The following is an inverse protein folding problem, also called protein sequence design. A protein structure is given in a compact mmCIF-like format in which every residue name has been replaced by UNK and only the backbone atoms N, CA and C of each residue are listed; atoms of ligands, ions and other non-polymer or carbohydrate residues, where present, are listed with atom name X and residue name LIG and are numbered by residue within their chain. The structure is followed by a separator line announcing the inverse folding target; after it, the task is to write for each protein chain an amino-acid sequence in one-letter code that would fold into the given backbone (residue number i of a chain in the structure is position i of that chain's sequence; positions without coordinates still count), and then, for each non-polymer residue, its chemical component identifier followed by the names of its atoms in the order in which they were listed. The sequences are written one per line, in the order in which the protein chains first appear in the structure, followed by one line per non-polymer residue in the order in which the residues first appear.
data_IF_800153652492
#
_entry.id   IF_800153652492
#
_cell.length_a   1.000
_cell.length_b   1.000
_cell.length_c   1.000
_cell.angle_alpha   90.00
_cell.angle_beta   90.00
_cell.angle_gamma   90.00
#
_symmetry.space_group_name_H-M   'P 1'
#
loop_
_entity.id
_entity.type
_entity.pdbx_description
1 polymer ?
#
# COMPACT_ATOMS: atom_id res chain seq x y z
N UNK A 1 8.06 6.58 -16.85
CA UNK A 1 8.58 4.91 -15.99
C UNK A 1 8.40 5.03 -14.79
N UNK A 2 7.51 4.13 -14.26
CA UNK A 2 7.39 4.06 -12.48
C UNK A 2 8.31 3.73 -11.98
N UNK A 3 8.70 3.27 -10.87
CA UNK A 3 9.45 2.54 -9.88
C UNK A 3 8.52 1.15 -9.27
N UNK A 4 8.65 -0.09 -10.11
CA UNK A 4 7.31 -0.67 -9.68
C UNK A 4 7.94 -1.50 -8.65
N UNK A 5 7.38 -2.54 -7.90
CA UNK A 5 8.01 -3.18 -6.36
C UNK A 5 6.22 -3.57 -6.13
N UNK A 6 6.75 -4.28 -4.49
CA UNK A 6 5.60 -5.33 -4.39
C UNK A 6 5.54 -4.71 -2.21
N UNK A 7 4.46 -3.93 -2.22
CA UNK A 7 3.95 -4.28 -0.73
C UNK A 7 3.50 -5.65 -0.24
N UNK A 8 4.24 -6.52 0.72
CA UNK A 8 3.78 -7.53 0.90
C UNK A 8 4.09 -7.63 2.53
N UNK A 9 3.20 -8.94 2.86
CA UNK A 9 3.20 -9.41 4.34
C UNK A 9 3.55 -10.70 4.72
N UNK A 10 4.45 -10.79 5.75
CA UNK A 10 4.73 -12.39 6.28
C UNK A 10 3.72 -12.49 7.59
N UNK A 11 3.09 -13.52 7.12
CA UNK A 11 1.49 -14.66 7.54
C UNK A 11 2.27 -15.29 8.90
N UNK A 12 1.78 -15.66 10.15
CA UNK A 12 2.21 -16.39 10.98
C UNK A 12 2.80 -17.78 10.54
N UNK A 13 2.37 -18.60 9.61
CA UNK A 13 2.54 -19.52 9.36
C UNK A 13 3.81 -19.31 8.25
N UNK A 14 4.37 -17.87 7.96
CA UNK A 14 5.68 -18.07 7.22
C UNK A 14 5.20 -18.04 5.52
N UNK A 15 4.00 -18.02 5.81
CA UNK A 15 3.41 -16.98 3.90
C UNK A 15 3.92 -15.98 3.94
N UNK A 16 4.33 -15.53 2.64
CA UNK A 16 4.65 -14.46 1.75
C UNK A 16 3.31 -13.92 1.32
N UNK A 17 2.65 -12.98 0.99
CA UNK A 17 1.12 -12.40 0.30
C UNK A 17 1.91 -11.14 -0.19
N UNK A 18 1.38 -10.86 -1.28
CA UNK A 18 1.92 -9.35 -1.55
C UNK A 18 1.27 -9.24 -2.75
N UNK A 19 1.18 -7.57 -2.96
CA UNK A 19 0.38 -7.00 -4.00
C UNK A 19 1.38 -5.75 -4.60
N UNK A 20 1.30 -5.75 -6.08
CA UNK A 20 2.06 -4.95 -6.53
C UNK A 20 1.34 -3.50 -6.56
N UNK A 21 2.80 -2.54 -7.15
CA UNK A 21 2.71 -1.62 -6.85
C UNK A 21 3.40 -0.77 -8.11
N UNK A 22 2.68 -0.10 -8.78
CA UNK A 22 3.46 -0.10 -10.22
C UNK A 22 4.78 1.71 -10.21
N UNK A 23 3.95 2.54 -9.06
CA UNK A 23 4.57 3.69 -8.93
C UNK A 23 5.37 4.00 -7.62
N UNK A 24 6.87 4.47 -7.54
CA UNK A 24 7.32 5.01 -6.44
C UNK A 24 7.58 3.89 -5.60
N UNK A 25 7.96 3.00 -5.95
CA UNK A 25 8.59 1.91 -5.06
C UNK A 25 9.66 2.06 -4.43
N UNK A 26 10.66 3.20 -3.95
CA UNK A 26 12.07 3.20 -3.81
C UNK A 26 11.91 3.24 -2.30
N UNK A 27 12.81 3.07 -2.01
CA UNK A 27 12.98 2.99 -0.22
C UNK A 27 12.58 4.25 0.27
N UNK A 28 13.11 5.65 -0.37
CA UNK A 28 12.51 7.34 -0.11
C UNK A 28 10.90 7.41 -0.32
N UNK A 29 10.44 6.88 -1.11
CA UNK A 29 8.93 6.51 -1.77
C UNK A 29 8.12 5.70 -0.68
N UNK A 30 7.62 5.04 -1.79
CA UNK A 30 6.86 3.46 -0.86
C UNK A 30 7.15 2.83 0.88
N UNK A 31 8.67 2.84 0.35
CA UNK A 31 9.33 2.15 1.60
C UNK A 31 9.38 3.14 2.74
N UNK A 32 9.51 4.64 2.93
CA UNK A 32 9.44 5.73 3.72
C UNK A 32 7.72 6.12 4.23
N UNK A 33 6.74 5.68 3.50
CA UNK A 33 5.31 5.85 3.85
C UNK A 33 5.38 4.75 4.59
N UNK A 34 5.62 3.66 4.20
CA UNK A 34 5.44 2.32 5.43
C UNK A 34 6.51 2.54 6.57
N UNK A 35 7.26 2.67 6.73
CA UNK A 35 8.17 3.21 8.14
C UNK A 35 7.45 4.23 8.76
N UNK A 36 6.80 5.65 8.12
CA UNK A 36 5.98 6.60 8.53
C UNK A 36 4.73 5.79 9.37
N UNK A 37 3.41 5.09 8.38
CA UNK A 37 3.05 4.07 9.46
C UNK A 37 3.49 3.15 9.98
N UNK A 38 4.41 2.31 10.38
CA UNK A 38 4.61 1.81 11.70
C UNK A 38 5.26 2.56 12.49
N UNK A 39 5.73 3.62 12.71
CA UNK A 39 6.54 4.36 13.89
C UNK A 39 5.40 5.10 14.79
N UNK A 40 4.34 4.71 13.77
CA UNK A 40 2.70 5.46 14.82
C UNK A 40 1.76 4.28 15.21
N UNK A 41 2.24 3.28 15.13
CA UNK A 41 1.83 2.00 16.07
C UNK A 41 2.53 1.55 17.58
N UNK A 42 2.02 1.33 18.27
CA UNK A 42 2.07 1.15 19.63
C UNK A 42 2.56 -0.78 19.15
N UNK A 43 2.93 -1.15 19.93
CA UNK A 43 2.98 -2.79 20.03
C UNK A 43 1.66 -3.72 20.23
N UNK A 44 0.88 -2.82 21.01
CA UNK A 44 -0.71 -3.68 20.65
C UNK A 44 -1.79 -3.56 19.45
N UNK A 45 -0.74 -1.95 18.99
CA UNK A 45 -1.51 -2.08 17.57
C UNK A 45 -0.90 -2.61 16.22
N UNK A 46 0.34 -3.05 16.53
CA UNK A 46 1.24 -4.09 15.75
C UNK A 46 0.47 -5.01 15.80
N UNK A 47 0.42 -6.10 17.14
CA UNK A 47 -0.43 -7.29 17.06
C UNK A 47 -1.97 -6.86 16.46
N UNK A 48 -2.43 -6.10 16.39
CA UNK A 48 -4.01 -5.75 15.96
C UNK A 48 -3.83 -5.81 14.29
N UNK A 49 -2.61 -5.32 13.66
CA UNK A 49 -2.28 -5.58 12.77
C UNK A 49 -2.01 -6.85 11.91
N UNK A 50 -1.56 -7.65 13.11
CA UNK A 50 -1.16 -9.12 12.13
C UNK A 50 -2.05 -9.61 12.29
N UNK A 51 -3.22 -9.64 13.38
CA UNK A 51 -5.15 -10.31 13.26
C UNK A 51 -5.60 -9.48 12.30
N UNK A 52 -5.09 -8.59 11.59
CA UNK A 52 -6.07 -8.11 10.89
C UNK A 52 -5.57 -8.64 9.04
N UNK A 53 -4.17 -8.46 9.16
CA UNK A 53 -3.77 -8.96 7.83
C UNK A 53 -4.00 -10.52 7.73
N UNK A 54 -3.59 -11.48 9.05
CA UNK A 54 -4.07 -12.53 8.92
C UNK A 54 -5.80 -12.84 8.37
N UNK A 55 -6.37 -12.30 8.83
CA UNK A 55 -8.01 -12.14 8.88
C UNK A 55 -8.26 -11.63 6.60
N UNK A 56 -6.98 -11.18 6.32
CA UNK A 56 -6.93 -11.28 4.34
C UNK A 56 -7.57 -12.16 3.88
N UNK A 57 -8.66 -12.11 2.78
CA UNK A 57 -8.48 -12.80 1.94
C UNK A 57 -8.29 -12.38 0.60
N UNK A 58 -6.91 -13.45 0.18
CA UNK A 58 -5.95 -13.32 -0.92
C UNK A 58 -6.75 -14.00 -2.10
N UNK A 59 -7.07 -12.93 -2.73
CA UNK A 59 -7.18 -13.29 -4.05
C UNK A 59 -6.50 -13.25 -5.68
N UNK A 60 -6.15 -14.31 -6.16
CA UNK A 60 -5.01 -15.07 -6.77
C UNK A 60 -5.85 -14.41 -8.31
N UNK A 61 -7.06 -14.64 -8.58
CA UNK A 61 -7.29 -14.50 -10.29
C UNK A 61 -8.48 -12.99 -9.60
N UNK A 62 -7.39 -11.78 -10.09
CA UNK A 62 -8.16 -10.84 -10.37
C UNK A 62 -9.26 -10.07 -11.15
N UNK A 63 -9.64 -11.62 -12.44
CA UNK A 63 -9.79 -10.94 -13.49
C UNK A 63 -11.44 -11.88 -13.24
N UNK A 64 -11.79 -12.79 -12.19
CA UNK A 64 -12.69 -12.82 -11.84
C UNK A 64 -13.97 -11.93 -11.62
N UNK A 65 -15.46 -12.21 -11.66
CA UNK A 65 -16.53 -11.59 -11.17
C UNK A 65 -16.56 -11.19 -9.96
N UNK A 66 -16.81 -10.21 -9.20
CA UNK A 66 -17.00 -10.09 -7.67
C UNK A 66 -18.95 -10.98 -7.41
N UNK A 67 -18.72 -11.12 -6.33
CA UNK A 67 -19.89 -10.95 -5.99
C UNK A 67 -20.88 -9.83 -5.18
N UNK A 68 -22.28 -9.83 -5.69
CA UNK A 68 -22.24 -7.99 -5.67
C UNK A 68 -22.87 -7.65 -4.58
N UNK A 69 -22.93 -8.48 -3.43
CA UNK A 69 -22.10 -7.96 -1.75
C UNK A 69 -21.27 -7.41 -1.81
N UNK A 70 -20.09 -8.09 -1.89
CA UNK A 70 -18.97 -7.55 -1.75
C UNK A 70 -18.81 -6.18 -2.29
N UNK A 71 -19.40 -6.29 -4.05
CA UNK A 71 -19.24 -5.33 -4.81
C UNK A 71 -19.81 -4.20 -3.84
N UNK A 72 -21.06 -4.44 -3.70
CA UNK A 72 -21.90 -3.09 -2.55
C UNK A 72 -20.64 -2.47 -1.48
N UNK A 73 -20.30 -3.50 -0.93
CA UNK A 73 -19.30 -3.00 0.02
C UNK A 73 -18.68 -2.08 -0.06
N UNK A 74 -17.42 -2.77 -1.45
CA UNK A 74 -16.42 -1.21 -1.35
C UNK A 74 -16.75 -0.32 -2.15
N UNK A 75 -18.09 -0.82 -2.27
CA UNK A 75 -18.45 1.02 -3.78
C UNK A 75 -19.30 1.47 -2.38
N UNK A 76 -19.90 1.36 -1.10
CA UNK A 76 -20.65 2.36 0.04
C UNK A 76 -20.13 3.15 0.22
N UNK A 77 -21.39 4.19 0.53
CA UNK A 77 -20.62 5.56 1.03
C UNK A 77 -19.69 5.21 2.83
N UNK A 78 -19.97 4.60 3.60
CA UNK A 78 -19.26 4.37 4.73
C UNK A 78 -17.79 3.12 4.49
N UNK A 79 -17.72 2.92 3.43
CA UNK A 79 -16.68 2.18 2.57
C UNK A 79 -16.35 2.65 1.13
N UNK A 80 -15.97 3.97 1.39
CA UNK A 80 -15.56 4.47 -0.01
C UNK A 80 -15.21 4.03 -0.97
N UNK A 81 -15.02 3.99 -1.96
CA UNK A 81 -14.28 4.17 -3.38
C UNK A 81 -15.19 4.79 -4.22
N UNK A 82 -14.57 5.82 -4.69
CA UNK A 82 -15.10 6.56 -5.76
C UNK A 82 -13.63 7.14 -6.37
N UNK A 83 -13.34 6.35 -7.47
CA UNK A 83 -11.68 6.20 -7.94
C UNK A 83 -10.95 7.67 -7.77
N UNK A 84 -9.94 6.61 -7.64
CA UNK A 84 -8.58 7.15 -7.05
C UNK A 84 -7.85 7.66 -5.74
N UNK A 85 -8.94 8.10 -4.98
CA UNK A 85 -8.57 8.20 -3.88
C UNK A 85 -9.27 7.77 -2.19
N UNK A 86 -8.99 7.17 -1.66
CA UNK A 86 -9.66 7.61 -0.18
C UNK A 86 -8.13 7.10 0.80
N UNK A 87 -8.70 8.26 1.38
CA UNK A 87 -7.90 8.03 3.14
C UNK A 87 -8.81 8.94 3.99
N UNK A 88 -8.82 8.78 5.00
CA UNK A 88 -10.00 9.03 6.19
C UNK A 88 -11.21 9.48 6.56
N UNK A 89 -11.77 9.46 4.66
CA UNK A 89 -13.09 10.53 4.47
C UNK A 89 -12.57 11.32 3.11
N UNK A 90 -14.07 12.43 2.64
CA UNK A 90 -14.03 13.12 1.54
C UNK A 90 -13.01 13.68 1.29
N UNK A 91 -12.39 14.23 2.66
CA UNK A 91 -11.43 15.17 3.01
C UNK A 91 -10.16 14.98 2.34
N UNK A 92 -9.91 13.69 1.81
CA UNK A 92 -8.44 13.06 0.99
C UNK A 92 -8.91 11.85 -0.07
N UNK A 93 -10.13 12.60 -1.00
CA UNK A 93 -10.53 12.37 -2.28
C UNK A 93 -9.33 13.10 -3.25
N UNK A 94 -8.34 13.95 -2.52
CA UNK A 94 -7.31 14.69 -3.93
C UNK A 94 -6.36 14.67 -3.06
N UNK A 95 -4.61 14.10 -3.36
CA UNK A 95 -3.60 14.52 -2.90
C UNK A 95 -3.42 16.44 -2.47
N UNK A 96 -2.25 16.46 -1.80
CA UNK A 96 -1.79 17.86 -1.66
C UNK A 96 -1.59 19.02 -2.71
N UNK A 97 -0.85 17.80 -3.65
CA UNK A 97 -0.34 18.05 -5.07
C UNK A 97 -1.37 18.71 -6.17
N UNK A 98 -2.56 17.97 -5.99
CA UNK A 98 -3.66 18.21 -6.73
C UNK A 98 -4.55 19.56 -6.59
N UNK A 99 -4.58 19.87 -5.25
CA UNK A 99 -4.98 21.38 -5.24
C UNK A 99 -5.03 22.70 -5.56
N UNK A 100 -5.53 23.60 -6.31
CA UNK A 100 -4.91 24.69 -6.57
C UNK A 100 -4.55 25.39 -5.29
N UNK A 101 -3.11 25.69 -5.07
CA UNK A 101 -2.69 26.57 -3.73
C UNK A 101 -3.26 27.86 -3.38
N UNK A 102 -4.03 28.59 -4.55
CA UNK A 102 -5.01 30.17 -4.78
C UNK A 102 -6.04 29.75 -3.46
N UNK A 103 -6.24 28.06 -3.42
CA UNK A 103 -7.75 27.79 -2.74
C UNK A 103 -7.65 27.84 -1.86
N UNK A 104 -8.69 28.48 -0.77
CA UNK A 104 -9.15 28.77 0.48
C UNK A 104 -9.32 27.15 0.93
N UNK A 105 -9.78 26.64 2.26
CA UNK A 105 -9.66 25.46 2.87
C UNK A 105 -11.71 25.48 3.02
N UNK A 106 -12.06 26.42 2.70
CA UNK A 106 -13.30 26.98 2.83
C UNK A 106 -13.98 26.18 1.66
N UNK A 107 -13.09 26.62 0.43
CA UNK A 107 -13.26 26.08 -1.29
C UNK A 107 -13.10 24.94 -1.41
N UNK A 108 -11.90 24.00 -0.56
CA UNK A 108 -11.89 22.69 -0.66
C UNK A 108 -13.13 21.98 -0.04
N UNK A 109 -13.56 22.12 0.95
CA UNK A 109 -15.05 21.54 2.03
C UNK A 109 -15.64 21.27 1.27
N UNK A 110 -15.97 22.38 0.73
CA UNK A 110 -17.69 22.70 -0.58
C UNK A 110 -17.44 21.80 -1.83
N UNK A 111 -15.91 21.57 -2.50
CA UNK A 111 -15.75 21.01 -3.32
C UNK A 111 -16.42 19.36 -3.23
N UNK A 112 -15.44 19.02 -1.93
CA UNK A 112 -15.38 18.03 -0.75
C UNK A 112 -17.00 17.39 -0.78
N UNK A 113 -17.78 18.08 -0.08
CA UNK A 113 -19.61 18.24 0.33
C UNK A 113 -20.15 18.07 -1.09
N UNK A 114 -19.82 18.38 -2.54
CA UNK A 114 -20.61 18.27 -4.04
C UNK A 114 -19.87 17.12 -4.13
N UNK A 115 -18.61 16.20 -3.73
CA UNK A 115 -18.70 15.02 -4.23
C UNK A 115 -19.03 13.97 -3.74
N UNK A 116 -19.43 14.18 -2.24
CA UNK A 116 -20.27 13.03 -1.20
C UNK A 116 -21.27 13.42 -1.92
N UNK A 117 -22.22 14.56 -2.44
CA UNK A 117 -23.55 14.12 -2.53
C UNK A 117 -23.76 13.70 -4.05
N UNK A 118 -22.79 13.72 -4.82
CA UNK A 118 -22.86 12.68 -5.86
C UNK A 118 -22.42 11.52 -6.29
N UNK A 119 -21.65 11.32 -5.12
CA UNK A 119 -21.52 9.93 -5.00
C UNK A 119 -22.55 8.81 -4.27
N UNK A 120 -23.23 9.75 -3.06
CA UNK A 120 -24.54 9.36 -2.71
C UNK A 120 -25.24 9.11 -3.46
N UNK A 121 -25.68 10.27 -4.43
CA UNK A 121 -26.97 10.22 -6.06
C UNK A 121 -26.72 8.52 -6.61
N UNK A 122 -25.11 8.20 -7.08
CA UNK A 122 -24.73 7.19 -7.60
C UNK A 122 -25.57 5.86 -7.08
N UNK A 123 -25.32 5.93 -5.36
CA UNK A 123 -25.58 4.81 -4.89
C UNK A 123 -26.84 4.29 -4.71
N UNK A 124 -27.61 5.38 -4.24
CA UNK A 124 -29.22 5.09 -4.22
C UNK A 124 -29.70 4.90 -5.68
N UNK A 125 -29.07 5.50 -7.07
CA UNK A 125 -29.62 5.38 -8.13
C UNK A 125 -29.36 4.02 -9.08
N UNK A 126 -28.64 3.07 -8.48
CA UNK A 126 -27.86 1.59 -8.83
C UNK A 126 -29.70 0.71 -9.78
N UNK A 127 -29.90 1.26 -10.86
CA UNK A 127 -30.78 0.41 -11.47
C UNK A 127 -29.98 -1.33 -11.72
N UNK A 128 -31.30 -1.71 -11.54
CA UNK A 128 -31.05 -3.47 -12.03
C UNK A 128 -30.58 -3.73 -13.59
N UNK A 129 -29.31 -3.99 -13.69
CA UNK A 129 -28.75 -5.44 -14.70
C UNK A 129 -28.77 -4.01 -15.96
N UNK A 130 -29.67 -2.82 -16.60
CA UNK A 130 -29.75 -2.17 -17.68
C UNK A 130 -28.97 -1.01 -18.25
N UNK A 131 -29.01 -0.30 -17.07
CA UNK A 131 -27.96 1.06 -16.53
C UNK A 131 -26.85 1.12 -16.90
N UNK A 132 -26.04 -0.21 -17.12
CA UNK A 132 -24.65 -0.02 -17.17
C UNK A 132 -23.90 0.69 -18.14
N UNK A 133 -24.43 1.06 -19.55
CA UNK A 133 -23.99 1.53 -20.45
C UNK A 133 -23.69 2.65 -20.93
N UNK A 134 -24.51 3.14 -20.00
CA UNK A 134 -24.81 4.91 -19.82
C UNK A 134 -23.48 5.66 -18.80
N UNK A 135 -22.49 4.89 -18.02
CA UNK A 135 -21.82 5.55 -17.15
C UNK A 135 -20.43 5.34 -17.88
N UNK A 136 -20.29 4.72 -18.78
CA UNK A 136 -19.37 5.09 -19.92
C UNK A 136 -18.40 6.29 -20.12
N UNK A 137 -19.50 6.95 -20.84
CA UNK A 137 -19.62 8.16 -21.61
C UNK A 137 -19.22 9.06 -21.14
N UNK A 138 -19.19 9.51 -20.00
CA UNK A 138 -19.18 10.51 -19.28
C UNK A 138 -18.19 10.74 -18.49
N UNK A 139 -17.28 9.25 -18.48
CA UNK A 139 -15.87 9.35 -17.24
C UNK A 139 -14.64 9.85 -18.37
N UNK A 140 -14.39 10.61 -19.47
CA UNK A 140 -13.32 10.89 -19.81
C UNK A 140 -12.32 11.90 -19.29
N UNK A 141 -11.51 10.82 -18.39
CA UNK A 141 -10.09 11.13 -18.98
C UNK A 141 -9.29 10.41 -17.76
N UNK A 142 -8.39 9.92 -18.68
CA UNK A 142 -7.24 8.99 -18.18
C UNK A 142 -6.99 8.37 -17.44
N UNK A 143 -7.05 6.83 -18.81
CA UNK A 143 -6.60 5.84 -18.56
C UNK A 143 -6.49 4.37 -17.95
N UNK A 144 -7.83 4.68 -16.87
CA UNK A 144 -8.11 3.25 -16.29
C UNK A 144 -10.02 3.18 -15.93
N UNK A 145 -10.35 3.20 -17.31
CA UNK A 145 -11.68 2.51 -17.36
C UNK A 145 -11.82 0.97 -16.33
N UNK A 146 -11.90 0.73 -15.40
CA UNK A 146 -11.42 -0.14 -14.36
C UNK A 146 -12.55 -0.88 -14.50
N UNK A 147 -13.14 -2.04 -14.86
CA UNK A 147 -13.91 -3.04 -15.04
C UNK A 147 -14.60 -3.13 -13.31
N UNK A 148 -15.57 -2.60 -13.00
CA UNK A 148 -15.55 -3.18 -11.45
C UNK A 148 -16.40 -4.20 -11.08
N UNK A 149 -16.98 -4.70 -12.46
CA UNK A 149 -17.45 -6.24 -12.25
C UNK A 149 -16.27 -6.90 -11.54
N UNK A 150 -14.87 -6.71 -11.49
CA UNK A 150 -13.74 -7.46 -10.98
C UNK A 150 -13.08 -6.93 -10.21
N UNK A 151 -12.13 -8.06 -9.58
CA UNK A 151 -11.52 -7.53 -8.27
C UNK A 151 -10.06 -6.70 -8.59
N UNK A 152 -9.46 -6.70 -10.03
CA UNK A 152 -8.57 -5.47 -9.99
C UNK A 152 -8.66 -4.55 -10.43
N UNK A 153 -10.29 -4.05 -11.13
CA UNK A 153 -10.86 -2.48 -10.52
C UNK A 153 -11.92 -1.90 -9.70
N UNK A 154 -11.96 -2.96 -8.69
CA UNK A 154 -12.41 -2.64 -7.35
C UNK A 154 -11.31 -2.53 -6.32
N UNK A 155 -10.10 -3.26 -6.40
CA UNK A 155 -9.22 -2.80 -5.43
C UNK A 155 -8.02 -2.36 -5.99
N UNK A 156 -8.13 -1.78 -7.51
CA UNK A 156 -6.79 -0.79 -7.77
C UNK A 156 -6.44 0.40 -7.22
N UNK A 157 -7.46 0.98 -6.31
CA UNK A 157 -6.99 1.76 -5.45
C UNK A 157 -6.69 1.48 -4.31
N UNK A 158 -6.64 0.14 -3.51
CA UNK A 158 -5.76 -0.02 -2.57
C UNK A 158 -4.45 -0.93 -3.30
N UNK A 159 -4.59 -1.01 -4.52
CA UNK A 159 -3.16 -1.29 -5.30
C UNK A 159 -1.88 -0.34 -4.89
N UNK A 160 -2.47 1.00 -4.60
CA UNK A 160 -1.18 1.82 -4.45
C UNK A 160 -0.50 1.75 -3.56
N UNK A 161 -0.51 0.74 -2.99
CA UNK A 161 1.15 0.40 -2.30
C UNK A 161 0.43 0.25 -0.60
N UNK A 162 1.21 1.53 -0.06
CA UNK A 162 1.21 1.80 0.99
C UNK A 162 -0.20 1.96 1.72
N UNK A 163 -1.15 2.52 0.68
CA UNK A 163 -2.20 2.94 1.26
C UNK A 163 -3.11 1.76 1.91
N UNK A 164 -2.98 0.43 1.34
CA UNK A 164 -3.27 -0.51 1.85
C UNK A 164 -3.61 -0.68 3.24
N UNK A 165 -2.32 -0.54 4.43
CA UNK A 165 -2.30 -0.40 5.53
C UNK A 165 -2.78 0.34 6.16
N UNK A 166 -3.36 1.19 6.04
CA UNK A 166 -4.74 1.82 7.03
C UNK A 166 -5.98 1.40 6.98
N UNK A 167 -6.48 0.86 5.48
CA UNK A 167 -7.54 0.20 5.15
C UNK A 167 -7.37 -1.10 6.23
N UNK A 168 -6.39 -1.87 6.38
CA UNK A 168 -6.40 -2.95 6.61
C UNK A 168 -6.63 -2.52 8.30
N UNK A 169 -5.98 -1.28 9.31
CA UNK A 169 -6.14 -1.00 10.43
C UNK A 169 -7.32 -0.83 10.90
N UNK A 170 -8.16 0.01 9.84
CA UNK A 170 -9.20 0.57 10.00
C UNK A 170 -10.63 -0.63 9.91
N UNK A 171 -9.88 -1.92 9.72
CA UNK A 171 -10.79 -3.12 8.99
C UNK A 171 -11.66 -2.84 8.00
N UNK A 172 -11.49 -1.81 6.92
CA UNK A 172 -11.85 -1.54 5.80
C UNK A 172 -11.83 -2.44 4.71
N UNK A 173 -11.17 -3.28 4.54
CA UNK A 173 -10.11 -3.80 3.58
C UNK A 173 -10.32 -5.07 4.24
N UNK A 174 -10.79 -6.24 3.20
CA UNK A 174 -11.19 -7.29 3.46
C UNK A 174 -10.17 -8.45 2.79
N UNK A 175 -10.05 -7.88 1.42
CA UNK A 175 -9.20 -8.75 0.24
C UNK A 175 -8.42 -7.96 -0.64
N UNK A 176 -7.43 -8.33 -0.62
CA UNK A 176 -5.97 -8.48 -1.52
C UNK A 176 -5.78 -9.22 -2.95
N UNK A 177 -5.29 -8.34 -3.91
CA UNK A 177 -4.56 -9.42 -4.91
C UNK A 177 -3.34 -10.15 -4.73
N UNK A 178 -3.10 -10.81 -5.06
CA UNK A 178 -1.70 -11.72 -4.00
C UNK A 178 -1.17 -11.62 -5.29
N UNK A 179 0.16 -11.32 -5.91
CA UNK A 179 1.09 -11.34 -6.71
C UNK A 179 2.68 -12.05 -6.46
N UNK A 180 2.42 -12.27 -5.77
CA UNK A 180 3.69 -13.02 -4.73
C UNK A 180 4.08 -13.97 -5.97
N UNK A 181 3.52 -14.56 -6.48
CA UNK A 181 3.31 -15.89 -8.00
C UNK A 181 4.08 -15.56 -8.47
N UNK A 182 3.63 -14.47 -9.58
CA UNK A 182 4.10 -13.89 -10.47
C UNK A 182 5.29 -13.80 -10.74
N UNK A 183 5.86 -14.60 -11.21
CA UNK A 183 7.73 -14.84 -11.60
C UNK A 183 7.50 -13.53 -12.80
N UNK A 184 6.94 -12.89 -13.93
CA UNK A 184 7.14 -11.71 -14.68
C UNK A 184 6.89 -10.87 -14.11
N UNK A 185 7.15 -10.52 -13.41
CA UNK A 185 6.54 -9.33 -12.85
C UNK A 185 8.01 -9.11 -12.42
N UNK A 186 8.65 -7.75 -13.25
CA UNK A 186 10.08 -7.29 -12.30
C UNK A 186 10.20 -5.95 -11.70
N UNK A 187 9.73 -6.31 -10.30
CA UNK A 187 9.73 -5.43 -9.48
C UNK A 187 11.02 -5.20 -9.29
N UNK A 188 11.49 -3.90 -9.00
CA UNK A 188 12.65 -3.20 -8.50
C UNK A 188 12.96 -3.25 -7.00
N UNK A 189 11.39 -3.25 -5.88
CA UNK A 189 11.89 -3.41 -5.28
C UNK A 189 10.60 -3.83 -4.49
N UNK A 190 10.73 -4.69 -2.90
CA UNK A 190 10.12 -5.10 -2.57
C UNK A 190 10.02 -4.96 -0.78
N UNK A 191 8.81 -4.68 -0.05
CA UNK A 191 8.56 -4.96 1.21
C UNK A 191 8.09 -5.60 1.75
N UNK A 192 8.22 -6.90 2.34
CA UNK A 192 7.25 -7.53 3.13
C UNK A 192 7.80 -7.57 4.67
N UNK A 193 6.12 -6.76 5.54
CA UNK A 193 5.94 -6.79 6.66
C UNK A 193 5.71 -7.78 7.43
N UNK A 194 6.30 -7.87 8.84
CA UNK A 194 5.85 -8.83 9.72
C UNK A 194 5.92 -8.29 11.01
N UNK A 195 4.25 -8.00 11.02
CA UNK A 195 3.67 -7.62 12.11
C UNK A 195 3.79 -7.87 13.37
N UNK A 196 3.45 -9.60 13.33
CA UNK A 196 3.86 -10.61 14.49
C UNK A 196 4.97 -10.70 15.28
N UNK A 197 6.28 -10.60 14.07
CA UNK A 197 7.73 -10.31 15.08
C UNK A 197 8.30 -8.59 14.46
N UNK A 198 7.48 -7.66 14.49
CA UNK A 198 7.37 -6.23 14.39
C UNK A 198 8.83 -6.31 13.79
N UNK A 199 8.68 -6.49 12.54
CA UNK A 199 10.30 -6.22 11.87
C UNK A 199 9.57 -6.37 9.96
N UNK A 200 9.86 -5.65 9.13
CA UNK A 200 10.44 -5.18 8.01
C UNK A 200 11.54 -5.71 6.71
N UNK A 201 11.38 -6.86 6.02
CA UNK A 201 12.45 -7.00 4.99
C UNK A 201 12.47 -6.25 3.87
N UNK A 202 13.43 -5.76 3.48
CA UNK A 202 13.66 -4.98 2.40
C UNK A 202 14.22 -5.26 1.22
N UNK A 203 13.70 -5.47 -0.12
CA UNK A 203 14.36 -6.31 -0.94
C UNK A 203 14.46 -5.39 -2.50
N UNK A 204 15.42 -5.69 -3.20
CA UNK A 204 15.83 -5.13 -4.53
C UNK A 204 15.80 -6.35 -5.21
N UNK A 205 15.11 -6.45 -6.42
CA UNK A 205 14.51 -7.16 -7.37
C UNK A 205 13.38 -8.31 -6.34
N UNK A 206 12.55 -9.24 -7.29
CA UNK A 206 12.49 -10.46 -6.59
C UNK A 206 13.27 -11.77 -6.15
N UNK A 207 14.51 -11.37 -5.80
CA UNK A 207 15.86 -11.81 -5.25
C UNK A 207 16.77 -11.38 -3.97
N UNK A 208 16.68 -10.28 -3.79
CA UNK A 208 17.88 -10.08 -3.26
C UNK A 208 17.19 -9.36 -1.76
N UNK A 209 17.62 -10.20 -0.77
CA UNK A 209 17.07 -9.25 0.57
C UNK A 209 18.42 -8.11 1.07
N UNK A 210 17.97 -6.97 1.08
CA UNK A 210 18.83 -6.11 1.25
C UNK A 210 18.78 -5.96 2.55
N UNK A 211 17.79 -5.65 3.56
CA UNK A 211 17.52 -5.11 4.79
C UNK A 211 16.79 -6.23 5.75
N UNK A 212 17.10 -6.18 7.21
CA UNK A 212 16.27 -6.42 7.86
C UNK A 212 15.58 -5.23 8.94
N UNK A 213 14.96 -4.55 8.94
CA UNK A 213 14.38 -3.39 9.54
C UNK A 213 13.62 -3.49 10.78
N UNK A 214 13.79 -3.69 11.89
CA UNK A 214 12.68 -3.57 13.21
C UNK A 214 12.19 -2.62 12.88
N UNK A 215 10.76 -2.81 13.58
CA UNK A 215 9.82 -2.07 13.74
C UNK A 215 10.43 -0.71 15.04
N UNK A 216 10.89 -0.77 16.12
CA UNK A 216 11.79 -0.04 17.02
C UNK A 216 12.75 1.00 16.34
N UNK A 217 13.61 0.53 15.29
CA UNK A 217 14.50 1.64 14.69
C UNK A 217 13.64 2.20 13.27
N UNK A 218 12.27 1.76 12.88
CA UNK A 218 11.36 3.03 12.39
C UNK A 218 10.60 3.95 13.29
N UNK A 219 10.54 3.57 14.59
CA UNK A 219 9.91 4.27 15.49
C UNK A 219 10.88 5.37 16.09
N UNK A 220 12.29 5.04 16.23
CA UNK A 220 13.55 5.90 16.70
C UNK A 220 13.97 6.84 15.74
N UNK A 221 13.82 6.36 14.17
CA UNK A 221 13.83 6.95 13.03
C UNK A 221 13.10 7.11 12.14
N UNK A 222 12.11 7.52 11.80
CA UNK A 222 10.79 7.21 10.58
C UNK A 222 11.43 7.82 9.53
N UNK A 223 12.58 8.48 9.44
CA UNK A 223 12.77 8.71 8.18
C UNK A 223 14.72 8.08 7.78
N UNK A 224 14.41 6.69 8.12
CA UNK A 224 14.94 5.76 8.23
C UNK A 224 15.13 5.33 6.65
N UNK A 225 14.64 4.77 6.27
CA UNK A 225 14.24 5.24 4.92
C UNK A 225 15.01 5.48 3.43
N UNK A 226 14.77 6.83 3.86
CA UNK A 226 15.29 8.03 3.09
C UNK A 226 16.84 7.99 3.41
N UNK A 227 17.60 7.77 4.81
CA UNK A 227 18.80 7.97 4.99
C UNK A 227 20.12 7.07 4.82
N UNK A 228 19.10 5.82 4.88
CA UNK A 228 19.87 4.47 4.45
C UNK A 228 20.19 4.36 3.52
N UNK A 229 21.83 4.08 3.07
CA UNK A 229 22.27 3.74 2.35
C UNK A 229 21.80 1.93 1.95
N UNK A 230 20.84 1.19 0.89
CA UNK A 230 20.12 0.41 0.27
C UNK A 230 21.01 -0.10 -0.72
N UNK A 231 22.13 0.47 -0.86
CA UNK A 231 23.14 -0.61 -2.28
C UNK A 231 23.79 -1.34 -2.28
N UNK A 232 24.42 -1.26 -0.64
CA UNK A 232 25.32 -2.21 0.48
C UNK A 232 24.58 -3.16 0.45
N UNK A 233 24.67 -4.28 0.79
CA UNK A 233 24.32 -5.79 0.80
C UNK A 233 24.67 -6.21 2.22
N UNK A 234 23.36 -6.78 3.42
CA UNK A 234 23.30 -7.01 4.50
C UNK A 234 24.65 -7.87 4.82
N UNK A 235 25.12 -9.17 4.32
CA UNK A 235 26.21 -9.38 4.81
C UNK A 235 27.51 -9.15 4.11
N UNK A 236 27.57 -7.52 3.66
CA UNK A 236 29.18 -7.01 3.33
C UNK A 236 29.49 -6.02 4.46
N UNK A 237 28.31 -5.89 5.19
CA UNK A 237 28.28 -4.83 6.55
C UNK A 237 29.15 -5.69 7.35
N UNK A 238 28.64 -7.17 7.71
CA UNK A 238 29.11 -7.70 8.13
C UNK A 238 31.09 -8.26 8.03
N UNK A 239 30.69 -8.57 7.04
CA UNK A 239 32.18 -9.08 6.28
C UNK A 239 33.25 -7.70 6.40
N UNK A 240 32.62 -6.72 6.25
CA UNK A 240 33.49 -5.21 6.65
C UNK A 240 34.00 -4.96 7.93
N UNK A 241 32.81 -5.09 8.54
CA UNK A 241 33.17 -5.15 10.00
C UNK A 241 34.03 -6.40 10.79
N UNK A 242 34.09 -7.01 10.15
CA UNK A 242 34.86 -8.28 10.80
C UNK A 242 36.54 -8.38 9.82
N UNK A 243 36.94 -7.42 8.82
CA UNK A 243 38.06 -6.67 8.09
C UNK A 243 38.55 -5.54 8.95
N UNK A 244 37.46 -4.87 9.82
CA UNK A 244 38.06 -3.48 10.34
C UNK A 244 38.76 -3.72 12.05
N UNK A 245 37.91 -4.91 12.33
CA UNK A 245 38.55 -5.88 13.83
C UNK A 245 39.80 -6.61 13.41
N UNK A 246 40.16 -6.88 11.93
CA UNK A 246 41.39 -8.12 11.47
C UNK A 246 42.93 -7.10 11.71
N UNK A 247 42.64 -6.03 11.27
CA UNK A 247 43.48 -4.76 10.72
C UNK A 247 43.39 -3.28 12.13
N UNK A 248 43.46 -4.20 13.23
CA UNK A 248 44.02 -3.21 14.33
C UNK A 248 44.99 -3.89 14.56
N UNK A 249 46.12 -2.22 14.16
CA UNK A 249 47.39 -2.82 14.32
C UNK A 249 47.43 -3.10 15.91
N UNK A 250 48.78 -4.76 15.80
CA UNK A 250 49.19 -4.94 17.19
C UNK A 250 49.95 -3.78 17.40
N UNK A 251 49.51 -3.31 18.66
CA UNK A 251 50.22 -2.82 19.45
C UNK A 251 51.89 -3.34 19.57
N UNK A 252 52.67 -3.30 19.02
CA UNK A 252 53.95 -3.68 19.72
C UNK A 252 54.21 -2.55 20.93
N UNK A 253 54.03 -2.79 22.09
CA UNK A 253 55.14 -3.27 23.29
C UNK A 253 56.22 -4.14 23.50
#
# INVERSE_FOLDING_TARGET
MGTEGLIGYILRNKQRKAMYNQWDSYPRGQGYAIALFISRLSHEQAKEMADLVENIEWIEDMTVDIPKDIQKRYLAFDGIWKHKHPYGGPEHWHDEWAWNPKLSEKEKSQIIEEEIEEARKMLEGLPSKEGYEVLRDNMRDDYYVENIDNWFGVLAGADLGHRALRFIQEGKLKHLIDMTGYTEMECDWSYYIDFDHEKMEVWLGSSRLVREVTFDTLREDPEYMCKADFSLWHGEKTKEKRRRKTNKPRSHY
#
